data_IF_611831381960
#
_entry.id   IF_611831381960
#
_cell.length_a   1.000
_cell.length_b   1.000
_cell.length_c   1.000
_cell.angle_alpha   90.00
_cell.angle_beta   90.00
_cell.angle_gamma   90.00
#
_symmetry.space_group_name_H-M   'P 1'
#
loop_
_entity.id
_entity.type
_entity.pdbx_description
1 polymer ?
#
# COMPACT_ATOMS: atom_id res chain seq x y z
N UNK A 1 2.98 6.14 -8.30
CA UNK A 1 4.33 5.19 -8.12
C UNK A 1 5.07 5.80 -7.69
N UNK A 2 5.46 5.77 -6.36
CA UNK A 2 6.62 6.20 -5.92
C UNK A 2 6.76 5.52 -4.34
N UNK A 3 7.95 5.56 -4.05
CA UNK A 3 8.24 5.30 -2.35
C UNK A 3 7.81 5.90 -1.63
N UNK A 4 8.07 5.53 -0.04
CA UNK A 4 6.92 5.88 0.99
C UNK A 4 7.68 5.57 2.53
N UNK A 5 7.21 6.03 3.12
CA UNK A 5 7.57 6.36 4.26
C UNK A 5 6.81 4.77 5.11
N UNK A 6 7.50 3.75 6.06
CA UNK A 6 6.51 2.88 6.77
C UNK A 6 6.42 2.85 8.17
N UNK A 7 5.59 2.45 8.93
CA UNK A 7 5.57 2.04 10.41
C UNK A 7 5.16 0.96 10.35
N UNK A 8 5.14 0.54 11.69
CA UNK A 8 4.78 -0.88 12.23
C UNK A 8 3.57 -1.35 11.97
N UNK A 9 2.95 -2.51 11.01
CA UNK A 9 1.98 -2.77 10.21
C UNK A 9 0.88 -1.45 9.46
N UNK A 10 2.05 -0.70 8.68
CA UNK A 10 1.39 0.50 8.49
C UNK A 10 2.47 0.90 7.13
N UNK A 11 2.12 0.30 6.11
CA UNK A 11 2.78 0.15 4.96
C UNK A 11 2.85 1.72 3.73
N UNK A 12 1.69 2.52 4.38
CA UNK A 12 2.21 3.92 3.39
C UNK A 12 1.92 5.06 5.22
N UNK A 13 2.95 5.19 5.51
CA UNK A 13 2.96 5.84 7.15
C UNK A 13 2.82 7.39 6.19
N UNK A 14 2.61 8.21 5.31
CA UNK A 14 2.12 9.70 5.09
C UNK A 14 3.31 9.80 4.33
N UNK A 15 4.48 9.64 4.29
CA UNK A 15 5.98 10.71 3.58
C UNK A 15 5.80 9.61 2.11
N UNK A 16 6.23 10.25 1.21
CA UNK A 16 6.42 9.53 -0.34
C UNK A 16 8.12 10.33 -0.67
N UNK A 17 8.53 9.01 -1.36
CA UNK A 17 9.68 9.26 -1.98
C UNK A 17 9.65 9.39 -3.34
N UNK A 18 9.92 10.30 -3.75
CA UNK A 18 9.30 10.74 -5.75
C UNK A 18 10.18 9.94 -6.04
N UNK A 19 9.58 9.50 -7.57
CA UNK A 19 10.53 8.43 -8.62
C UNK A 19 10.96 9.51 -9.53
N UNK A 20 10.76 11.09 -9.40
CA UNK A 20 11.05 12.23 -10.38
C UNK A 20 11.68 13.32 -9.62
N UNK A 21 12.23 14.35 -9.92
CA UNK A 21 12.60 15.62 -9.83
C UNK A 21 11.11 16.26 -9.12
N UNK A 22 11.46 17.01 -7.89
CA UNK A 22 9.99 17.89 -7.93
C UNK A 22 10.51 19.21 -6.87
N UNK A 23 9.84 19.86 -7.15
CA UNK A 23 9.90 21.24 -6.13
C UNK A 23 9.80 20.95 -4.57
N UNK A 24 10.77 21.12 -3.82
CA UNK A 24 10.83 20.95 -2.48
C UNK A 24 11.75 19.70 -1.56
N UNK A 25 11.83 19.56 -0.57
CA UNK A 25 13.08 18.86 -0.41
C UNK A 25 12.46 18.54 0.83
N UNK A 26 13.00 16.97 1.20
CA UNK A 26 12.39 16.45 2.47
C UNK A 26 13.77 15.51 3.20
N UNK A 27 13.72 15.44 3.80
CA UNK A 27 14.58 14.93 5.15
C UNK A 27 14.02 13.56 5.65
N UNK A 28 15.70 12.62 5.56
CA UNK A 28 15.27 11.29 6.02
C UNK A 28 15.29 11.71 7.55
N UNK A 29 15.00 11.27 8.33
CA UNK A 29 15.55 10.87 9.88
C UNK A 29 15.50 9.88 9.91
N UNK A 30 16.65 9.80 11.03
CA UNK A 30 17.21 8.28 11.69
C UNK A 30 16.77 7.28 12.11
N UNK A 31 15.21 7.27 12.53
CA UNK A 31 14.12 6.84 13.55
C UNK A 31 13.18 6.08 12.55
N UNK A 32 13.55 6.01 11.31
CA UNK A 32 12.34 6.03 10.44
C UNK A 32 12.51 5.13 9.02
N UNK A 33 11.57 4.17 8.66
CA UNK A 33 11.97 3.22 7.49
C UNK A 33 10.75 3.78 6.26
N UNK A 34 11.70 3.50 5.14
CA UNK A 34 11.17 3.98 3.82
C UNK A 34 11.54 2.73 2.80
N UNK A 35 10.60 2.73 1.88
CA UNK A 35 10.70 1.75 0.62
C UNK A 35 10.93 3.05 -0.52
N UNK A 36 12.22 2.58 -0.66
CA UNK A 36 12.70 3.37 -2.10
C UNK A 36 12.69 2.37 -2.98
N UNK A 37 11.79 2.85 -4.01
CA UNK A 37 11.03 2.00 -5.14
C UNK A 37 11.11 2.84 -6.46
N UNK A 38 12.07 2.62 -7.20
CA UNK A 38 12.20 3.41 -8.76
C UNK A 38 11.82 2.25 -9.58
N UNK A 39 10.82 3.28 -10.39
CA UNK A 39 10.13 2.70 -11.58
C UNK A 39 10.43 3.15 -12.63
N UNK A 40 11.04 2.59 -13.53
CA UNK A 40 11.26 3.01 -15.15
C UNK A 40 10.46 2.48 -16.22
N UNK A 41 10.35 2.98 -17.19
CA UNK A 41 9.72 2.27 -18.64
C UNK A 41 10.74 2.20 -19.96
N UNK A 42 10.30 1.82 -20.65
CA UNK A 42 10.96 1.85 -22.24
C UNK A 42 10.83 3.25 -22.85
N UNK A 43 11.75 3.37 -23.56
CA UNK A 43 11.93 4.64 -24.53
C UNK A 43 9.97 5.46 -25.16
N UNK A 44 9.88 4.15 -25.42
CA UNK A 44 8.69 4.65 -25.78
C UNK A 44 7.40 4.81 -24.87
N UNK A 45 7.87 4.41 -23.41
CA UNK A 45 6.76 4.33 -22.38
C UNK A 45 6.51 5.82 -21.87
N UNK A 46 5.49 6.08 -22.07
CA UNK A 46 5.04 7.75 -21.81
C UNK A 46 5.26 7.94 -19.81
N UNK A 47 5.82 6.91 -19.12
CA UNK A 47 5.97 7.24 -17.86
C UNK A 47 4.66 7.45 -16.88
N UNK A 48 3.87 6.43 -16.98
CA UNK A 48 2.58 6.49 -16.61
C UNK A 48 2.27 5.42 -16.54
N UNK A 49 1.59 4.83 -14.80
CA UNK A 49 0.85 3.70 -14.53
C UNK A 49 -0.74 3.95 -14.75
N UNK A 50 -1.23 2.69 -15.26
CA UNK A 50 -2.86 2.80 -15.34
C UNK A 50 -3.25 1.74 -14.58
N UNK A 51 -4.56 2.13 -14.01
CA UNK A 51 -5.27 0.42 -12.89
C UNK A 51 -6.08 -0.11 -14.22
N UNK A 52 -5.31 -1.36 -14.07
CA UNK A 52 -5.80 -2.64 -14.74
C UNK A 52 -7.30 -2.49 -14.09
N UNK A 53 -8.08 -3.71 -14.70
CA UNK A 53 -9.83 -3.76 -14.33
C UNK A 53 -9.67 -5.00 -13.20
N UNK A 54 -8.87 -5.79 -13.22
CA UNK A 54 -8.80 -7.22 -11.74
C UNK A 54 -7.90 -6.30 -10.90
N UNK A 55 -8.29 -6.75 -9.42
CA UNK A 55 -7.99 -6.22 -8.52
C UNK A 55 -7.86 -7.76 -7.67
N UNK A 56 -6.65 -7.47 -7.51
CA UNK A 56 -5.72 -8.47 -6.71
C UNK A 56 -5.48 -8.44 -5.42
N UNK A 57 -4.78 -7.12 -5.02
CA UNK A 57 -4.15 -6.88 -4.24
C UNK A 57 -5.61 -5.78 -2.57
N UNK A 58 -5.46 -6.38 -1.51
CA UNK A 58 -6.13 -5.38 -0.83
C UNK A 58 -5.78 -6.36 0.76
N UNK A 59 -6.34 -4.79 1.57
CA UNK A 59 -5.68 -4.36 3.01
C UNK A 59 -6.90 -4.15 3.79
N UNK A 60 -6.80 -4.34 4.79
CA UNK A 60 -7.43 -4.23 5.81
C UNK A 60 -7.26 -2.46 6.33
N UNK A 61 -8.53 -1.49 6.03
CA UNK A 61 -8.52 -0.10 6.47
C UNK A 61 -8.97 0.04 8.19
N UNK A 62 -10.06 -0.67 8.57
CA UNK A 62 -10.39 -0.62 9.78
C UNK A 62 -11.26 -1.45 10.02
N UNK A 63 -11.22 -2.09 11.64
CA UNK A 63 -11.79 -3.17 11.98
C UNK A 63 -13.15 -2.72 13.17
N UNK A 64 -13.85 -2.35 12.16
CA UNK A 64 -15.71 -2.12 12.51
C UNK A 64 -16.32 -2.79 12.14
N UNK A 65 -16.90 -3.42 13.67
CA UNK A 65 -18.08 -4.37 13.34
C UNK A 65 -19.42 -3.80 12.38
N UNK A 66 -19.80 -4.38 11.98
CA UNK A 66 -20.91 -3.86 10.46
C UNK A 66 -22.09 -4.34 10.59
N UNK A 67 -23.27 -4.43 10.28
CA UNK A 67 -24.92 -5.33 10.66
C UNK A 67 -24.59 -6.77 9.55
N UNK A 68 -23.86 -6.81 8.92
CA UNK A 68 -23.79 -8.33 8.21
C UNK A 68 -23.04 -8.92 8.94
N UNK A 69 -23.39 -10.16 9.11
CA UNK A 69 -22.61 -11.09 9.56
C UNK A 69 -21.51 -11.85 8.85
N UNK A 70 -21.87 -11.93 7.88
CA UNK A 70 -20.72 -12.84 6.91
C UNK A 70 -19.28 -11.83 7.15
N UNK A 71 -19.70 -10.62 6.74
CA UNK A 71 -18.75 -9.48 6.56
C UNK A 71 -18.01 -9.19 7.58
N UNK A 72 -18.60 -9.81 9.16
CA UNK A 72 -18.13 -9.57 9.97
C UNK A 72 -17.02 -10.74 10.54
N UNK A 73 -17.69 -11.83 9.64
CA UNK A 73 -16.90 -12.95 10.26
C UNK A 73 -15.29 -13.23 8.80
N UNK A 74 -15.52 -12.16 7.80
CA UNK A 74 -14.41 -12.05 7.02
C UNK A 74 -13.86 -10.90 7.59
N UNK A 75 -13.91 -10.16 7.85
CA UNK A 75 -13.15 -9.04 8.57
C UNK A 75 -12.04 -9.69 9.64
N UNK A 76 -12.88 -10.70 10.42
CA UNK A 76 -11.95 -11.60 11.63
C UNK A 76 -10.81 -12.03 11.35
N UNK A 77 -11.73 -13.11 9.74
CA UNK A 77 -10.43 -13.72 9.09
C UNK A 77 -8.77 -12.68 8.66
N UNK A 78 -9.36 -11.61 8.37
CA UNK A 78 -8.69 -11.22 7.64
C UNK A 78 -7.94 -10.64 9.08
N UNK A 79 -8.57 -9.98 9.78
CA UNK A 79 -7.33 -9.52 10.94
C UNK A 79 -6.88 -10.67 11.79
N UNK A 80 -7.35 -11.86 11.64
CA UNK A 80 -6.39 -12.99 12.76
C UNK A 80 -5.18 -13.15 11.89
N UNK A 81 -5.10 -13.41 10.05
CA UNK A 81 -4.18 -13.73 9.40
C UNK A 81 -3.27 -12.28 9.12
N UNK A 82 -3.73 -11.74 8.73
CA UNK A 82 -3.25 -10.70 7.92
C UNK A 82 -3.26 -9.21 8.73
N UNK A 83 -3.82 -8.75 9.49
CA UNK A 83 -4.34 -7.97 10.41
C UNK A 83 -4.37 -6.17 10.03
N UNK A 84 -3.17 -5.79 9.61
CA UNK A 84 -3.55 -4.36 9.07
C UNK A 84 -2.84 -4.35 7.57
N UNK A 85 -1.82 -5.91 7.18
CA UNK A 85 -1.07 -6.05 5.61
C UNK A 85 -1.69 -5.99 4.79
N UNK A 86 -1.62 -6.10 3.53
CA UNK A 86 -1.61 -6.47 2.33
C UNK A 86 -1.93 -7.53 2.48
N UNK A 87 -3.30 -8.64 1.62
CA UNK A 87 -3.76 -9.85 1.10
C UNK A 87 -3.83 -9.40 -0.39
N UNK A 88 -3.67 -11.52 -0.49
CA UNK A 88 -3.88 -11.42 -1.90
C UNK A 88 -5.35 -12.20 -1.99
N UNK A 89 -6.18 -12.03 -3.07
CA UNK A 89 -7.47 -13.29 -3.43
C UNK A 89 -6.72 -14.41 -4.63
N UNK A 90 -6.05 -14.62 -3.94
CA UNK A 90 -4.90 -15.65 -5.23
C UNK A 90 -5.19 -17.37 -4.34
N UNK A 91 -6.27 -18.34 -3.78
CA UNK A 91 -5.99 -18.79 -3.70
C UNK A 91 -7.48 -19.34 -2.27
N UNK A 92 -8.73 -19.07 -3.48
CA UNK A 92 -10.28 -19.03 -2.85
C UNK A 92 -11.12 -20.01 -4.05
#
# INVERSE_FOLDING_TARGET
>A
MSGHSLEQYTIHAGKTVPNTWTIGSFNFPENEAFACEPFVTTHEGLGYVRNGKIKNIFALVSRKQTKDEDANKLLEYIWTNFNMLPFACDGF
#
